data_IF_043101906611
#
_entry.id   IF_043101906611
#
_cell.length_a   1.000
_cell.length_b   1.000
_cell.length_c   1.000
_cell.angle_alpha   90.00
_cell.angle_beta   90.00
_cell.angle_gamma   90.00
#
_symmetry.space_group_name_H-M   'P 1'
#
loop_
_entity.id
_entity.type
_entity.pdbx_description
1 polymer ?
#
# COMPACT_ATOMS: atom_id res chain seq x y z
N UNK A 1 -3.51 21.70 9.03
CA UNK A 1 -3.37 20.20 8.99
C UNK A 1 -4.23 20.14 7.88
N UNK A 2 -3.68 19.80 6.00
CA UNK A 2 -4.64 19.77 5.16
C UNK A 2 -5.11 18.59 5.24
N UNK A 3 -6.53 18.56 5.06
CA UNK A 3 -7.75 17.26 5.48
C UNK A 3 -6.83 15.96 4.20
N UNK A 4 -6.83 14.54 4.76
CA UNK A 4 -6.88 13.91 3.91
C UNK A 4 -7.81 12.98 2.73
N UNK A 5 -8.55 14.22 2.56
CA UNK A 5 -9.74 13.99 1.40
C UNK A 5 -8.98 13.97 0.18
N UNK A 6 -9.08 13.20 -0.31
CA UNK A 6 -8.69 13.17 -1.75
C UNK A 6 -10.12 12.64 -2.88
N UNK A 7 -10.11 13.38 -3.78
CA UNK A 7 -10.74 12.94 -4.55
C UNK A 7 -10.59 11.37 -5.75
N UNK A 8 -11.01 10.79 -6.09
CA UNK A 8 -10.67 9.30 -6.72
C UNK A 8 -9.47 9.88 -7.81
N UNK A 9 -9.91 11.05 -8.65
CA UNK A 9 -9.15 11.38 -9.63
C UNK A 9 -7.56 11.79 -9.42
N UNK A 10 -7.08 12.37 -8.36
CA UNK A 10 -6.31 12.69 -7.35
C UNK A 10 -5.58 11.85 -6.60
N UNK A 11 -6.23 10.46 -6.38
CA UNK A 11 -5.32 9.34 -5.56
C UNK A 11 -5.02 8.67 -7.41
N UNK A 12 -5.77 8.34 -8.23
CA UNK A 12 -5.27 7.54 -9.33
C UNK A 12 -3.92 8.18 -9.74
N UNK A 13 -3.96 9.61 -10.14
CA UNK A 13 -3.10 10.51 -10.20
C UNK A 13 -1.62 10.60 -9.46
N UNK A 14 -1.80 10.31 -8.08
CA UNK A 14 -1.29 9.93 -7.40
C UNK A 14 -0.20 8.62 -7.30
N UNK A 15 -1.19 7.77 -7.47
CA UNK A 15 -0.51 6.59 -7.33
C UNK A 15 0.43 6.18 -9.18
N UNK A 16 -0.11 6.79 -10.00
CA UNK A 16 0.33 6.94 -11.35
C UNK A 16 1.98 7.18 -11.05
N UNK A 17 2.13 8.58 -10.20
CA UNK A 17 3.34 9.14 -10.19
C UNK A 17 4.43 8.36 -9.18
N UNK A 18 3.75 7.69 -8.40
CA UNK A 18 4.22 6.75 -7.34
C UNK A 18 5.17 5.99 -8.19
N UNK A 19 4.07 4.78 -8.96
CA UNK A 19 4.59 3.80 -9.80
C UNK A 19 5.75 3.94 -10.52
N UNK A 20 5.31 5.33 -11.37
CA UNK A 20 6.34 5.48 -12.34
C UNK A 20 7.70 5.81 -11.83
N UNK A 21 7.69 6.99 -10.58
CA UNK A 21 9.12 7.19 -9.69
C UNK A 21 9.59 5.72 -9.47
N UNK A 22 8.71 4.81 -8.86
CA UNK A 22 9.39 3.77 -8.35
C UNK A 22 10.31 2.48 -8.72
N UNK A 23 9.06 2.34 -9.90
CA UNK A 23 9.04 1.38 -11.03
C UNK A 23 8.98 1.27 -12.22
N UNK A 24 9.17 2.72 -12.67
CA UNK A 24 8.97 2.91 -14.29
C UNK A 24 7.73 2.19 -14.77
N UNK A 25 6.61 1.90 -14.48
CA UNK A 25 5.43 1.63 -14.60
C UNK A 25 4.39 2.37 -14.60
N UNK A 26 3.11 2.42 -15.50
CA UNK A 26 1.78 2.71 -15.12
C UNK A 26 1.11 2.14 -14.36
N UNK A 27 0.62 2.83 -13.28
CA UNK A 27 -1.06 2.45 -12.74
C UNK A 27 -2.04 1.71 -13.29
N UNK A 28 -2.23 0.53 -13.70
CA UNK A 28 -3.23 -0.14 -14.89
C UNK A 28 -4.49 -0.52 -13.84
N UNK A 29 -4.73 -0.90 -12.68
CA UNK A 29 -5.71 -1.57 -12.16
C UNK A 29 -6.85 -0.13 -11.13
N UNK A 30 -7.63 -1.12 -10.77
CA UNK A 30 -8.14 -0.40 -10.24
C UNK A 30 -8.23 0.28 -8.54
N UNK A 31 -8.80 1.35 -8.41
CA UNK A 31 -8.68 2.02 -7.02
C UNK A 31 -10.20 2.56 -6.61
N UNK A 32 -10.93 2.61 -5.69
CA UNK A 32 -12.11 2.72 -4.92
C UNK A 32 -12.12 3.15 -3.58
N UNK A 33 -12.76 4.07 -4.01
CA UNK A 33 -13.43 5.09 -2.90
C UNK A 33 -14.75 4.65 -2.08
N UNK A 34 -14.47 4.24 -0.68
CA UNK A 34 -15.69 3.47 0.16
C UNK A 34 -16.16 4.55 1.10
N UNK A 35 -17.09 4.26 1.32
CA UNK A 35 -17.53 5.08 2.43
C UNK A 35 -18.17 4.60 4.01
N UNK A 36 -17.57 3.06 4.35
CA UNK A 36 -17.74 2.47 5.47
C UNK A 36 -16.40 3.08 6.68
N UNK A 37 -16.91 3.01 7.67
CA UNK A 37 -16.30 3.42 8.60
C UNK A 37 -15.02 1.97 9.11
N UNK A 38 -13.75 2.62 8.98
CA UNK A 38 -12.94 1.23 9.13
C UNK A 38 -12.23 1.69 10.59
N UNK A 39 -12.48 0.57 11.24
CA UNK A 39 -11.82 0.81 12.44
C UNK A 39 -10.11 -0.11 12.83
N UNK A 40 -9.55 -0.68 11.81
CA UNK A 40 -8.65 -1.49 12.09
C UNK A 40 -7.73 -0.66 10.64
N UNK A 41 -7.90 -0.97 9.70
CA UNK A 41 -7.30 -0.55 8.31
C UNK A 41 -7.29 0.98 7.34
N UNK A 42 -6.36 1.03 7.02
CA UNK A 42 -6.52 2.02 5.99
C UNK A 42 -6.85 2.18 4.90
N UNK A 43 -6.20 1.29 3.78
CA UNK A 43 -6.36 0.74 2.78
C UNK A 43 -6.30 -1.01 2.74
N UNK A 44 -6.65 -1.30 1.27
CA UNK A 44 -6.31 -2.78 1.14
C UNK A 44 -6.13 -3.30 -0.34
N UNK A 45 -5.33 -3.28 -0.96
CA UNK A 45 -5.80 -4.38 -1.74
C UNK A 45 -5.63 -5.72 -1.93
N UNK A 46 -6.83 -6.04 -2.81
CA UNK A 46 -7.88 -7.09 -3.09
C UNK A 46 -7.50 -7.60 -4.80
N UNK A 47 -6.77 -8.75 -4.34
CA UNK A 47 -7.06 -9.66 -5.40
C UNK A 47 -8.49 -10.68 -5.65
N UNK A 48 -9.09 -10.60 -6.57
CA UNK A 48 -10.39 -11.84 -7.32
C UNK A 48 -9.67 -12.89 -8.03
N UNK A 49 -10.10 -13.92 -7.81
CA UNK A 49 -9.30 -15.16 -8.15
C UNK A 49 -10.26 -15.95 -9.11
N UNK A 50 -11.59 -15.33 -9.21
CA UNK A 50 -12.59 -15.74 -10.43
C UNK A 50 -12.41 -14.56 -11.11
N UNK A 51 -12.09 -13.34 -11.17
CA UNK A 51 -12.56 -12.03 -12.51
C UNK A 51 -11.24 -11.85 -12.62
N UNK A 52 -10.12 -12.28 -12.08
CA UNK A 52 -8.67 -12.03 -11.91
C UNK A 52 -8.55 -10.12 -11.49
N UNK A 53 -9.31 -9.33 -11.11
CA UNK A 53 -9.51 -8.17 -10.93
C UNK A 53 -8.89 -7.59 -9.99
N UNK A 54 -8.40 -6.94 -9.68
CA UNK A 54 -7.43 -6.19 -8.30
C UNK A 54 -7.57 -4.49 -8.55
N UNK A 55 -7.63 -4.10 -6.92
CA UNK A 55 -8.55 -3.22 -6.79
C UNK A 55 -7.77 -2.98 -5.34
N UNK A 56 -7.44 -1.77 -5.08
CA UNK A 56 -7.40 -0.64 -4.32
C UNK A 56 -8.54 0.19 -3.31
N UNK A 57 -8.73 -0.31 -2.23
CA UNK A 57 -10.04 0.12 -1.75
C UNK A 57 -9.28 1.07 -0.13
N UNK A 58 -9.60 2.34 -0.15
CA UNK A 58 -9.71 3.18 0.68
C UNK A 58 -10.54 4.11 1.05
N UNK A 59 -11.20 3.95 2.59
CA UNK A 59 -12.05 4.36 3.26
C UNK A 59 -12.58 6.35 2.90
N UNK A 60 -13.35 6.94 2.67
CA UNK A 60 -13.53 8.26 2.51
C UNK A 60 -13.68 8.74 3.78
N UNK A 61 -13.72 7.88 4.87
CA UNK A 61 -14.30 8.51 6.41
C UNK A 61 -12.85 8.09 6.67
N UNK A 62 -12.38 7.36 7.03
CA UNK A 62 -10.92 6.98 7.51
C UNK A 62 -10.23 8.25 6.94
N UNK A 63 -10.02 8.25 5.89
CA UNK A 63 -8.95 9.49 5.17
C UNK A 63 -9.33 10.52 5.71
N UNK A 64 -10.67 11.08 5.83
CA UNK A 64 -10.94 12.60 6.30
C UNK A 64 -10.54 12.93 7.55
N UNK A 65 -9.86 11.64 8.46
CA UNK A 65 -9.57 11.92 10.04
C UNK A 65 -7.75 12.04 9.80
N UNK A 66 -7.20 11.66 8.68
CA UNK A 66 -5.98 11.80 8.84
C UNK A 66 -5.19 12.90 7.68
N UNK A 67 -3.85 12.74 8.42
CA UNK A 67 -3.27 14.18 7.28
C UNK A 67 -3.17 13.46 5.83
N UNK A 68 -3.40 14.26 4.75
CA UNK A 68 -2.83 13.95 3.09
C UNK A 68 -1.52 13.49 3.06
N UNK A 69 -0.55 13.04 3.43
CA UNK A 69 1.36 12.31 3.74
C UNK A 69 0.26 10.77 4.38
N UNK A 70 -0.52 11.04 4.97
CA UNK A 70 -1.00 9.69 5.92
C UNK A 70 -1.70 8.88 5.04
N UNK A 71 -2.78 9.48 4.55
CA UNK A 71 -3.26 8.74 2.83
C UNK A 71 -2.35 8.42 1.99
N UNK A 72 -1.70 8.95 1.33
CA UNK A 72 -0.34 8.75 0.39
C UNK A 72 0.56 7.77 1.01
N UNK A 73 0.64 7.55 2.09
CA UNK A 73 1.77 6.66 2.68
C UNK A 73 0.96 5.00 3.12
N UNK A 74 -0.72 5.16 2.98
CA UNK A 74 -1.34 3.88 2.64
C UNK A 74 -1.89 4.13 1.50
N UNK A 75 -1.33 4.73 0.68
CA UNK A 75 -1.93 4.17 -0.98
C UNK A 75 -0.59 3.71 -1.38
N UNK A 76 0.90 4.22 -1.24
CA UNK A 76 1.95 3.66 -1.56
C UNK A 76 1.99 2.28 -1.12
N UNK A 77 1.88 1.73 0.31
CA UNK A 77 1.72 0.72 1.05
C UNK A 77 1.26 -0.36 -0.14
N UNK A 78 -0.21 -0.11 -0.64
CA UNK A 78 -1.15 -0.89 -1.12
C UNK A 78 -0.72 -0.86 -2.35
N UNK A 79 0.59 -0.03 -3.27
CA UNK A 79 0.81 -0.31 -4.32
C UNK A 79 2.34 -1.10 -4.41
N UNK A 80 2.92 -1.38 -3.28
CA UNK A 80 4.20 -2.55 -3.20
C UNK A 80 3.00 -3.59 -3.38
N UNK A 81 2.13 -4.12 -2.34
CA UNK A 81 1.18 -5.27 -2.91
C UNK A 81 0.75 -5.66 -4.19
N UNK A 82 0.18 -4.26 -5.22
CA UNK A 82 -0.07 -4.24 -6.59
C UNK A 82 1.05 -4.82 -7.36
N UNK A 83 2.07 -4.16 -6.87
CA UNK A 83 3.47 -3.88 -7.72
C UNK A 83 4.07 -5.64 -7.47
N UNK A 84 4.09 -6.29 -6.20
CA UNK A 84 4.94 -7.76 -5.93
C UNK A 84 4.14 -8.67 -6.83
N UNK A 85 2.16 -8.50 -6.34
CA UNK A 85 1.72 -9.33 -6.63
C UNK A 85 1.65 -9.36 -8.64
N UNK A 86 1.65 -8.20 -9.14
CA UNK A 86 2.08 -8.28 -10.67
C UNK A 86 3.41 -9.02 -11.05
N UNK A 87 4.21 -9.29 -10.65
CA UNK A 87 5.52 -10.24 -10.58
C UNK A 87 5.05 -11.20 -10.58
N UNK A 88 4.17 -11.85 -9.92
CA UNK A 88 4.05 -12.89 -8.92
C UNK A 88 4.93 -12.82 -7.58
N UNK A 89 5.39 -12.27 -7.29
CA UNK A 89 6.37 -12.34 -5.84
C UNK A 89 5.33 -12.64 -4.64
N UNK A 90 5.91 -13.08 -3.69
CA UNK A 90 5.35 -13.18 -2.75
C UNK A 90 5.31 -11.63 -2.08
N UNK A 91 3.87 -11.30 -1.29
CA UNK A 91 3.03 -9.92 -0.94
C UNK A 91 2.85 -9.69 0.05
N UNK A 92 3.31 -10.65 0.99
CA UNK A 92 2.22 -10.69 2.62
C UNK A 92 3.17 -9.17 3.59
N UNK A 93 2.47 -8.68 4.28
CA UNK A 93 3.13 -7.57 5.40
C UNK A 93 4.39 -8.61 5.71
N UNK A 94 4.32 -10.11 6.30
CA UNK A 94 5.43 -10.15 6.42
C UNK A 94 6.47 -10.85 5.72
N UNK A 95 6.39 -11.08 4.59
CA UNK A 95 6.84 -11.79 3.65
C UNK A 95 8.49 -10.85 3.22
N UNK A 96 9.67 -11.42 3.42
CA UNK A 96 10.97 -10.56 2.86
C UNK A 96 10.66 -9.88 1.51
N UNK A 97 10.29 -10.51 0.22
CA UNK A 97 9.89 -9.86 -0.76
C UNK A 97 9.35 -8.29 -0.58
N UNK A 98 8.10 -8.34 0.41
CA UNK A 98 7.39 -7.18 0.64
C UNK A 98 8.15 -6.39 1.40
N UNK A 99 8.66 -6.72 2.68
CA UNK A 99 9.47 -6.17 3.86
C UNK A 99 10.61 -5.39 2.62
N UNK A 100 11.45 -5.73 2.17
CA UNK A 100 12.33 -5.36 1.29
C UNK A 100 11.88 -3.99 0.32
N UNK A 101 11.23 -4.41 -0.36
CA UNK A 101 10.24 -3.41 -1.22
C UNK A 101 9.99 -2.04 -0.54
N UNK A 102 8.75 -2.26 0.54
CA UNK A 102 8.55 -1.32 1.08
C UNK A 102 9.71 -0.40 1.95
N UNK A 103 10.84 -0.82 1.60
CA UNK A 103 12.24 -0.14 2.70
C UNK A 103 13.27 0.51 1.19
N UNK A 104 12.86 0.04 0.15
CA UNK A 104 13.47 0.48 -1.14
C UNK A 104 12.59 1.76 -1.51
N UNK A 105 11.15 1.40 -1.28
CA UNK A 105 10.41 2.56 -2.24
C UNK A 105 10.24 3.78 -1.04
N UNK A 106 10.21 3.62 0.51
CA UNK A 106 9.90 4.09 1.56
C UNK A 106 8.60 4.12 1.78
N UNK A 107 7.83 3.05 1.51
CA UNK A 107 6.52 3.11 2.09
C UNK A 107 6.76 2.70 4.24
N UNK A 108 5.66 2.90 4.40
CA UNK A 108 5.38 2.17 5.74
C UNK A 108 5.35 1.01 6.17
N UNK A 109 5.80 0.37 6.72
CA UNK A 109 5.13 -0.95 7.51
C UNK A 109 4.10 -0.96 8.25
N UNK A 110 3.52 -1.99 8.05
CA UNK A 110 2.03 -2.11 8.86
C UNK A 110 2.14 -2.34 10.38
N UNK A 111 1.67 -1.73 10.92
CA UNK A 111 1.89 -1.74 12.56
C UNK A 111 1.24 -3.70 13.04
N UNK A 112 0.88 -4.13 12.44
CA UNK A 112 0.15 -5.61 12.84
C UNK A 112 1.53 -6.17 13.31
N UNK A 113 1.52 -6.96 14.59
CA UNK A 113 1.90 -7.18 15.41
C UNK A 113 2.99 -8.36 14.70
N UNK A 114 2.21 -9.25 13.44
CA UNK A 114 3.65 -10.15 12.96
C UNK A 114 4.38 -9.60 11.81
N UNK A 115 3.78 -8.47 11.31
CA UNK A 115 4.39 -7.54 10.30
C UNK A 115 5.39 -6.64 11.06
N UNK A 116 5.91 -6.24 12.33
CA UNK A 116 6.41 -5.59 12.95
C UNK A 116 7.34 -6.63 13.57
N UNK A 117 7.04 -7.92 13.97
CA UNK A 117 8.44 -8.94 14.23
C UNK A 117 8.67 -9.28 13.23
N UNK A 118 8.24 -9.70 11.72
CA UNK A 118 8.87 -9.68 10.49
C UNK A 118 9.91 -8.73 9.95
N UNK A 119 9.87 -7.64 10.34
CA UNK A 119 10.44 -6.30 9.99
C UNK A 119 11.63 -6.28 10.90
N UNK A 120 11.56 -6.63 12.21
CA UNK A 120 12.83 -6.90 13.15
C UNK A 120 13.52 -7.65 13.02
N UNK A 121 13.13 -8.94 12.44
CA UNK A 121 13.85 -10.24 12.05
C UNK A 121 14.82 -10.05 10.66
N UNK A 122 14.01 -9.51 9.50
CA UNK A 122 14.44 -9.04 8.01
C UNK A 122 15.79 -7.93 8.53
N UNK A 123 15.61 -6.98 9.27
CA UNK A 123 16.26 -5.97 9.63
C UNK A 123 17.67 -6.87 9.92
N UNK A 124 17.38 -7.83 11.42
CA UNK A 124 18.42 -8.43 11.90
C UNK A 124 19.45 -9.20 11.08
N UNK A 125 18.63 -9.80 10.32
CA UNK A 125 19.36 -10.57 8.98
C UNK A 125 20.32 -9.95 8.20
N UNK A 126 20.00 -8.84 7.75
CA UNK A 126 20.62 -8.03 6.69
C UNK A 126 21.66 -7.06 7.32
N UNK A 127 21.73 -7.12 8.88
CA UNK A 127 22.84 -6.47 9.40
C UNK A 127 23.99 -7.56 9.42
N UNK A 128 23.59 -8.56 9.60
CA UNK A 128 24.84 -10.06 9.71
C UNK A 128 25.25 -10.56 8.60
N UNK A 129 24.58 -9.96 7.18
CA UNK A 129 25.50 -10.62 5.72
C UNK A 129 26.10 -9.30 5.34
#
# INVERSE_FOLDING_TARGET
>A
MESGNFTLNELYKSANDMCLKHWGVEYSDQIELVHTNWSVQNAVFIYDRGTGERIIRMSTKRNAIRSKEGVLQSLLHELVHWRLHLQGLPCRDEDPEFIEECINVGANISLAKKAQLAFEQFMLERKTT
#
